data_IF_296239035651
#
_entry.id   IF_296239035651
#
_cell.length_a   1.000
_cell.length_b   1.000
_cell.length_c   1.000
_cell.angle_alpha   90.00
_cell.angle_beta   90.00
_cell.angle_gamma   90.00
#
_symmetry.space_group_name_H-M   'P 1'
#
loop_
_entity.id
_entity.type
_entity.pdbx_description
1 polymer ?
#
# COMPACT_ATOMS: atom_id res chain seq x y z
N UNK A 1 -8.79 -9.00 1.73
CA UNK A 1 -9.32 -10.27 1.14
C UNK A 1 -9.48 -11.18 -0.07
N UNK A 2 -10.91 -10.25 -0.73
CA UNK A 2 -11.51 -10.38 -2.04
C UNK A 2 -10.30 -10.13 -3.52
N UNK A 3 -9.73 -8.97 -2.92
CA UNK A 3 -8.71 -8.19 -4.12
C UNK A 3 -7.77 -9.46 -4.27
N UNK A 4 -7.33 -10.64 -3.30
CA UNK A 4 -6.27 -11.54 -3.20
C UNK A 4 -7.06 -12.47 -3.77
N UNK A 5 -7.87 -13.06 -3.17
CA UNK A 5 -8.94 -14.06 -3.63
C UNK A 5 -8.69 -14.04 -5.67
N UNK A 6 -9.51 -13.06 -5.84
CA UNK A 6 -9.59 -12.79 -7.66
C UNK A 6 -7.77 -12.65 -8.13
N UNK A 7 -6.77 -12.03 -7.46
CA UNK A 7 -5.61 -12.03 -7.90
C UNK A 7 -5.08 -13.86 -7.85
N UNK A 8 -5.29 -14.98 -7.24
CA UNK A 8 -5.47 -16.15 -7.18
C UNK A 8 -5.61 -16.76 -8.23
N UNK A 9 -7.33 -16.38 -7.99
CA UNK A 9 -7.98 -17.18 -9.68
C UNK A 9 -7.07 -16.87 -11.07
N UNK A 10 -6.98 -15.68 -11.15
CA UNK A 10 -6.11 -14.61 -12.18
C UNK A 10 -4.91 -15.79 -12.28
N UNK A 11 -4.04 -15.81 -11.34
CA UNK A 11 -2.66 -16.35 -11.43
C UNK A 11 -3.16 -17.48 -12.48
N UNK A 12 -4.21 -18.67 -11.37
CA UNK A 12 -4.25 -19.74 -11.84
C UNK A 12 -4.46 -20.03 -13.30
N UNK A 13 -5.58 -18.80 -13.74
CA UNK A 13 -5.64 -18.92 -15.22
C UNK A 13 -4.80 -18.77 -16.21
N UNK A 14 -3.48 -17.66 -15.88
CA UNK A 14 -2.66 -17.33 -16.55
C UNK A 14 -1.59 -18.44 -16.31
N UNK A 15 -1.26 -19.41 -15.38
CA UNK A 15 -0.15 -20.36 -14.98
C UNK A 15 -0.58 -21.14 -16.39
N UNK A 16 -1.83 -21.43 -16.98
CA UNK A 16 -1.92 -22.06 -18.13
C UNK A 16 -1.36 -21.68 -19.41
N UNK A 17 -1.36 -20.53 -19.48
CA UNK A 17 -0.39 -19.83 -20.56
C UNK A 17 0.88 -19.51 -20.24
N UNK A 18 1.36 -20.82 -19.39
CA UNK A 18 2.87 -20.39 -19.15
C UNK A 18 3.48 -19.52 -18.79
N UNK A 19 3.01 -18.45 -17.44
CA UNK A 19 3.21 -17.48 -16.83
C UNK A 19 3.77 -17.99 -15.32
N UNK A 20 4.57 -17.63 -14.82
CA UNK A 20 4.90 -18.08 -13.88
C UNK A 20 5.22 -16.40 -12.98
N UNK A 21 4.46 -17.04 -11.26
CA UNK A 21 4.27 -15.69 -10.78
C UNK A 21 4.42 -15.75 -9.59
N UNK A 22 5.22 -14.73 -8.65
CA UNK A 22 5.72 -14.44 -7.52
C UNK A 22 5.08 -13.36 -6.97
N UNK A 23 4.71 -13.32 -5.85
CA UNK A 23 3.83 -12.75 -4.85
C UNK A 23 3.94 -12.53 -3.65
N UNK A 24 4.79 -11.21 -3.31
CA UNK A 24 4.97 -11.22 -2.00
C UNK A 24 4.30 -9.41 -1.35
N UNK A 25 3.84 -10.21 -0.55
CA UNK A 25 3.05 -9.00 0.51
C UNK A 25 3.78 -8.16 1.87
N UNK A 26 3.64 -6.80 1.32
CA UNK A 26 4.49 -5.90 2.96
C UNK A 26 2.86 -5.66 3.42
N UNK A 27 2.81 -5.04 4.55
CA UNK A 27 1.89 -4.48 5.21
C UNK A 27 2.77 -3.36 6.35
N UNK A 28 2.32 -2.00 6.34
CA UNK A 28 2.79 -1.04 7.18
C UNK A 28 1.76 -0.56 7.81
N UNK A 29 1.97 0.67 9.14
CA UNK A 29 1.58 1.99 9.55
C UNK A 29 2.44 2.86 9.18
N UNK A 30 1.93 4.39 8.94
CA UNK A 30 2.50 5.40 9.00
C UNK A 30 1.53 5.99 10.50
N UNK A 31 2.08 6.40 11.60
CA UNK A 31 1.84 7.03 12.34
C UNK A 31 3.05 8.04 12.67
N UNK A 32 2.05 9.54 13.13
CA UNK A 32 2.99 10.65 13.17
C UNK A 32 4.31 10.65 12.33
N UNK A 33 3.99 10.02 11.06
CA UNK A 33 4.66 9.70 10.39
C UNK A 33 6.05 9.14 10.48
N UNK A 34 5.97 8.56 11.65
CA UNK A 34 6.97 7.57 11.34
C UNK A 34 6.12 5.84 10.84
N UNK A 35 7.12 4.97 10.09
CA UNK A 35 6.60 4.32 9.38
C UNK A 35 6.95 2.52 10.32
N UNK A 36 5.78 1.93 10.78
CA UNK A 36 5.87 0.71 11.30
C UNK A 36 5.79 -0.89 10.27
N UNK A 37 6.38 -1.65 10.45
CA UNK A 37 6.18 -2.82 9.62
C UNK A 37 5.09 -3.44 10.68
N UNK A 38 4.32 -4.00 9.96
CA UNK A 38 2.99 -4.96 10.59
C UNK A 38 3.52 -6.50 10.45
N UNK A 39 4.16 -6.75 9.40
CA UNK A 39 4.88 -8.37 9.04
C UNK A 39 6.41 -8.91 9.74
N UNK A 40 6.68 -7.99 10.22
CA UNK A 40 7.75 -7.60 11.01
C UNK A 40 8.13 -9.41 11.95
N UNK A 41 8.87 -10.10 12.02
CA UNK A 41 8.93 -10.97 12.61
C UNK A 41 9.33 -11.03 14.17
N UNK A 42 8.68 -12.04 15.34
CA UNK A 42 8.66 -11.72 16.62
C UNK A 42 10.24 -11.82 17.29
N UNK A 43 10.79 -11.97 16.81
CA UNK A 43 12.57 -12.27 16.77
C UNK A 43 13.27 -11.91 17.96
N UNK A 44 12.90 -10.80 18.84
CA UNK A 44 13.27 -9.94 19.81
C UNK A 44 14.19 -8.81 18.99
N UNK A 45 14.54 -9.30 17.45
CA UNK A 45 15.72 -8.09 16.78
C UNK A 45 14.56 -6.49 16.84
N UNK A 46 15.53 -5.70 17.32
CA UNK A 46 15.75 -4.13 17.50
C UNK A 46 14.70 -4.14 16.21
N UNK A 47 13.63 -3.21 16.29
CA UNK A 47 13.02 -2.00 15.22
C UNK A 47 13.93 -1.36 14.18
N UNK A 48 14.19 -1.75 13.59
CA UNK A 48 14.96 -1.26 12.40
C UNK A 48 14.21 0.55 12.12
N UNK A 49 15.00 1.18 11.67
CA UNK A 49 14.31 2.10 10.87
C UNK A 49 13.71 2.48 9.82
N UNK A 50 12.74 2.61 9.43
CA UNK A 50 12.03 2.29 7.97
C UNK A 50 11.68 3.69 7.48
N UNK A 51 12.68 4.06 6.21
CA UNK A 51 12.78 5.56 5.59
C UNK A 51 12.32 4.84 3.93
N UNK A 52 11.66 5.56 3.47
CA UNK A 52 11.21 5.81 1.73
C UNK A 52 12.73 6.36 1.38
N UNK A 53 13.12 5.21 0.78
CA UNK A 53 14.26 5.25 -0.21
C UNK A 53 13.43 5.33 -1.69
N UNK A 54 14.91 5.70 -2.66
CA UNK A 54 14.78 5.24 -4.33
C UNK A 54 15.81 4.37 -4.51
N UNK A 55 14.97 3.32 -5.41
CA UNK A 55 16.00 2.27 -6.15
C UNK A 55 16.92 2.91 -7.50
N UNK A 56 17.70 2.05 -7.92
CA UNK A 56 18.38 2.14 -9.29
C UNK A 56 17.35 2.56 -10.91
N UNK A 57 15.88 2.60 -10.79
CA UNK A 57 14.97 2.81 -11.63
C UNK A 57 13.81 3.69 -11.18
N UNK A 58 14.92 4.42 -10.18
CA UNK A 58 13.77 5.52 -9.65
C UNK A 58 12.68 5.13 -8.91
N UNK A 59 12.00 3.81 -8.74
CA UNK A 59 11.43 3.02 -7.88
C UNK A 59 11.17 3.52 -6.10
N UNK A 60 10.01 3.48 -5.43
CA UNK A 60 9.94 4.09 -4.13
C UNK A 60 9.70 3.11 -3.77
N UNK A 61 10.78 2.51 -2.32
CA UNK A 61 10.27 1.28 -1.47
C UNK A 61 10.77 1.95 0.38
N UNK A 62 10.11 0.73 0.81
CA UNK A 62 10.46 1.24 2.29
C UNK A 62 11.71 0.61 2.54
N UNK A 63 12.72 1.06 2.74
CA UNK A 63 13.65 0.40 3.57
C UNK A 63 13.68 -0.40 5.25
N UNK A 64 14.13 -1.97 4.95
CA UNK A 64 14.23 -3.00 5.88
C UNK A 64 12.25 -3.19 6.12
N UNK A 65 11.68 -3.22 5.42
CA UNK A 65 10.03 -3.67 5.37
C UNK A 65 10.07 -4.80 4.68
N UNK A 66 9.59 -5.90 5.65
CA UNK A 66 9.71 -7.24 5.31
C UNK A 66 8.55 -7.32 4.46
N UNK A 67 8.89 -8.38 3.37
CA UNK A 67 8.42 -9.12 2.30
C UNK A 67 8.00 -10.15 2.48
N UNK A 68 6.90 -10.74 2.86
CA UNK A 68 6.29 -12.51 2.63
C UNK A 68 6.23 -12.88 1.64
N UNK A 69 6.66 -13.77 0.77
CA UNK A 69 6.26 -14.04 -0.33
C UNK A 69 5.13 -14.96 0.40
N UNK A 70 3.59 -14.65 -0.64
CA UNK A 70 2.49 -15.47 -0.31
C UNK A 70 1.75 -16.48 -1.56
N UNK A 71 1.17 -17.35 -1.05
CA UNK A 71 0.35 -17.95 -2.12
C UNK A 71 -1.32 -17.08 -1.87
N UNK A 72 -2.16 -16.68 -2.82
CA UNK A 72 -2.68 -16.34 -3.12
C UNK A 72 -4.02 -17.32 -2.81
N UNK A 73 -3.58 -18.42 -3.40
CA UNK A 73 -4.46 -19.86 -3.49
C UNK A 73 -4.85 -20.51 -1.94
N UNK A 74 -3.97 -19.77 -1.10
CA UNK A 74 -3.83 -20.55 0.27
C UNK A 74 -4.60 -19.46 0.98
N UNK A 75 -5.59 -19.96 1.39
CA UNK A 75 -6.75 -18.64 2.52
C UNK A 75 -6.18 -18.44 3.87
N UNK A 76 -5.73 -19.97 4.10
CA UNK A 76 -5.26 -19.88 5.67
C UNK A 76 -3.97 -18.91 6.33
N UNK A 77 -2.68 -19.23 4.59
CA UNK A 77 -1.59 -18.11 5.21
C UNK A 77 -1.92 -16.52 4.83
N UNK A 78 -2.66 -16.39 4.01
CA UNK A 78 -3.21 -15.23 3.99
C UNK A 78 -4.05 -14.28 5.02
N UNK A 79 -4.67 -15.41 5.57
CA UNK A 79 -5.59 -15.04 6.67
C UNK A 79 -4.72 -14.64 8.02
N UNK A 80 -3.50 -15.49 8.09
CA UNK A 80 -2.92 -15.73 9.27
C UNK A 80 -2.08 -14.59 9.12
N UNK A 81 -1.80 -13.55 7.54
CA UNK A 81 -1.05 -12.96 7.64
C UNK A 81 -1.45 -11.60 7.84
N UNK A 82 -3.05 -11.61 7.23
CA UNK A 82 -3.68 -10.32 7.94
C UNK A 82 -4.23 -10.39 9.29
N UNK A 83 -4.33 -11.14 9.70
CA UNK A 83 -4.52 -11.81 11.82
C UNK A 83 -3.17 -11.05 12.40
N UNK A 84 -1.74 -11.49 11.64
CA UNK A 84 -0.70 -11.11 12.24
C UNK A 84 -0.71 -9.23 12.28
N UNK A 85 -0.85 -8.92 11.06
CA UNK A 85 -0.80 -7.05 11.06
C UNK A 85 -2.29 -6.61 11.73
N UNK A 86 -3.02 -7.22 12.01
CA UNK A 86 -4.20 -6.76 12.92
C UNK A 86 -4.26 -7.27 14.31
N UNK A 87 -3.68 -7.83 14.38
CA UNK A 87 -2.71 -8.07 16.05
C UNK A 87 -1.95 -6.79 16.37
N UNK A 88 -0.80 -6.52 15.39
CA UNK A 88 0.74 -5.61 15.75
C UNK A 88 -0.61 -4.25 16.07
N UNK A 89 -1.23 -3.65 14.99
CA UNK A 89 -2.34 -3.04 14.89
C UNK A 89 -2.87 -2.16 16.12
N UNK A 90 -3.59 -3.62 16.77
CA UNK A 90 -4.33 -3.58 18.24
C UNK A 90 -3.21 -3.34 19.41
N UNK A 91 -1.93 -3.86 19.46
CA UNK A 91 -1.06 -3.66 20.48
C UNK A 91 -0.57 -2.46 20.42
N UNK A 92 0.00 -1.58 19.23
CA UNK A 92 0.42 -0.01 19.36
C UNK A 92 -1.18 0.19 20.02
N UNK A 93 -2.24 0.28 19.21
CA UNK A 93 -3.52 1.29 20.18
C UNK A 93 -3.59 0.73 21.75
N UNK A 94 -3.06 -0.18 22.25
CA UNK A 94 -3.26 -0.62 23.73
C UNK A 94 -2.97 0.24 24.77
N UNK A 95 -2.04 1.16 24.48
CA UNK A 95 -1.72 2.29 25.56
C UNK A 95 -2.79 3.61 26.67
N UNK A 96 -3.81 3.14 26.15
CA UNK A 96 -4.97 4.27 26.19
C UNK A 96 -5.26 5.84 25.18
N UNK A 97 -5.05 4.97 24.26
CA UNK A 97 -5.85 5.83 23.01
C UNK A 97 -6.46 5.25 21.44
N UNK A 98 -7.40 5.92 21.04
CA UNK A 98 -8.10 4.98 19.47
C UNK A 98 -7.19 5.56 18.56
N UNK A 99 -6.14 5.03 18.68
CA UNK A 99 -4.86 5.01 17.44
C UNK A 99 -5.57 4.70 16.13
N UNK A 100 -6.16 3.52 15.84
CA UNK A 100 -6.49 2.88 14.57
C UNK A 100 -7.55 4.20 13.77
N UNK A 101 -8.18 5.00 14.62
CA UNK A 101 -8.62 6.42 13.49
C UNK A 101 -7.16 7.35 13.69
N UNK A 102 -6.52 6.92 13.73
CA UNK A 102 -5.04 8.36 13.81
C UNK A 102 -3.87 7.61 12.87
N UNK A 103 -4.16 6.66 12.26
CA UNK A 103 -2.70 5.85 11.78
C UNK A 103 -3.25 5.51 10.34
N UNK A 104 -2.42 5.26 9.15
CA UNK A 104 -3.16 5.23 8.15
C UNK A 104 -1.99 3.44 7.67
N UNK A 105 -2.94 2.57 7.39
CA UNK A 105 -2.29 1.53 7.07
C UNK A 105 -2.65 0.61 5.30
N UNK A 106 -1.30 0.54 4.94
CA UNK A 106 -0.54 0.24 3.88
C UNK A 106 -0.26 -1.14 3.43
N UNK A 107 -1.12 -1.95 2.85
CA UNK A 107 -1.23 -3.06 2.23
C UNK A 107 -0.72 -3.46 0.77
N UNK A 108 0.74 -3.83 0.80
CA UNK A 108 0.80 -3.87 -0.90
C UNK A 108 1.25 -5.06 -1.02
N UNK A 109 0.99 -5.83 -2.16
CA UNK A 109 1.16 -6.62 -3.33
C UNK A 109 2.11 -6.38 -4.50
N UNK A 110 3.11 -7.22 -4.11
CA UNK A 110 4.18 -7.08 -5.32
C UNK A 110 4.03 -7.85 -6.22
N UNK A 111 3.59 -8.03 -7.67
CA UNK A 111 3.47 -8.94 -8.10
C UNK A 111 5.03 -9.15 -9.58
N UNK A 112 5.07 -10.10 -9.74
CA UNK A 112 6.50 -10.40 -10.50
C UNK A 112 6.02 -11.43 -11.26
N UNK A 113 5.54 -11.42 -12.52
CA UNK A 113 5.61 -13.11 -13.52
C UNK A 113 6.81 -12.40 -14.86
N UNK A 114 6.85 -13.81 -15.31
CA UNK A 114 7.43 -14.46 -16.22
C UNK A 114 7.06 -15.18 -16.77
N UNK A 115 6.89 -14.81 -18.42
CA UNK A 115 6.73 -16.40 -19.53
C UNK A 115 7.89 -16.61 -19.93
N UNK A 116 8.48 -17.48 -20.02
CA UNK A 116 9.44 -18.35 -20.82
C UNK A 116 9.68 -18.43 -22.00
N UNK A 117 8.55 -18.55 -22.47
CA UNK A 117 8.03 -19.11 -23.94
C UNK A 117 7.91 -17.69 -24.65
N UNK A 118 7.27 -16.73 -24.04
CA UNK A 118 7.51 -15.22 -24.84
C UNK A 118 8.54 -14.45 -24.58
N UNK A 119 9.25 -14.98 -23.76
CA UNK A 119 10.13 -13.76 -23.23
C UNK A 119 9.91 -12.38 -22.36
N UNK A 120 9.11 -12.58 -21.77
CA UNK A 120 8.43 -11.54 -20.57
C UNK A 120 8.66 -11.50 -19.64
N UNK A 121 8.74 -10.62 -18.97
CA UNK A 121 8.49 -10.11 -17.29
C UNK A 121 7.63 -9.05 -17.10
N UNK A 122 6.74 -8.97 -16.23
CA UNK A 122 5.70 -8.37 -15.77
C UNK A 122 6.19 -7.79 -13.94
N UNK A 123 6.34 -6.22 -14.04
CA UNK A 123 6.22 -6.28 -12.46
C UNK A 123 4.49 -4.92 -12.23
N UNK A 124 3.92 -5.32 -11.03
CA UNK A 124 3.26 -4.78 -10.78
C UNK A 124 2.74 -4.59 -9.56
N UNK A 125 2.21 -3.41 -9.11
CA UNK A 125 2.11 -3.23 -7.19
C UNK A 125 0.95 -2.58 -7.31
N UNK A 126 -0.12 -3.20 -6.50
CA UNK A 126 -0.72 -2.86 -6.06
C UNK A 126 -1.25 -2.56 -4.40
N UNK A 127 -1.31 -1.32 -4.04
CA UNK A 127 -1.94 -0.95 -3.03
C UNK A 127 -2.82 -0.50 -2.32
N UNK A 128 -3.33 -1.39 -1.08
CA UNK A 128 -4.68 -1.22 -0.34
C UNK A 128 -4.40 -0.24 0.72
N UNK A 129 -5.29 0.97 0.62
CA UNK A 129 -4.31 2.11 2.15
C UNK A 129 -5.89 2.21 2.59
N UNK A 130 -5.91 1.82 3.74
CA UNK A 130 -6.48 2.54 4.83
C UNK A 130 -6.41 3.36 5.64
N UNK A 131 -7.11 4.82 5.00
CA UNK A 131 -6.74 6.06 5.67
C UNK A 131 -6.91 6.38 7.27
N UNK A 132 -6.24 7.33 7.98
CA UNK A 132 -6.52 7.73 8.76
C UNK A 132 -7.77 8.49 9.24
N UNK A 133 -9.16 9.10 9.79
CA UNK A 133 -9.90 9.70 9.92
C UNK A 133 -9.57 11.09 9.14
N UNK A 134 -10.76 11.45 8.96
CA UNK A 134 -10.41 12.93 8.04
C UNK A 134 -11.07 13.92 8.65
N UNK A 135 -11.91 13.46 10.06
CA UNK A 135 -12.38 14.54 11.13
C UNK A 135 -11.40 15.64 11.72
N UNK A 136 -11.97 16.93 11.88
CA UNK A 136 -10.83 18.14 12.34
C UNK A 136 -10.83 18.22 14.22
N UNK A 137 -10.04 18.43 14.42
CA UNK A 137 -9.46 18.87 15.35
C UNK A 137 -10.22 19.14 16.44
N UNK A 138 -10.98 20.39 15.70
CA UNK A 138 -12.07 21.17 16.43
C UNK A 138 -13.31 20.42 16.97
N UNK A 139 -13.64 19.41 16.29
CA UNK A 139 -14.55 18.43 16.94
C UNK A 139 -13.60 17.62 18.01
N UNK A 140 -12.57 17.45 18.95
CA UNK A 140 -11.81 16.83 19.69
C UNK A 140 -12.00 17.11 20.89
N UNK A 141 -12.10 18.55 21.11
CA UNK A 141 -11.97 18.78 22.49
C UNK A 141 -10.56 18.23 23.17
N UNK A 142 -9.01 18.51 22.33
CA UNK A 142 -8.24 17.97 22.53
C UNK A 142 -6.61 18.71 22.76
N UNK A 143 -6.74 18.36 24.06
CA UNK A 143 -5.32 19.63 24.62
C UNK A 143 -4.09 18.83 24.68
N UNK A 144 -2.83 19.83 24.64
CA UNK A 144 -1.79 18.88 25.10
C UNK A 144 -1.00 18.14 23.80
N UNK A 145 -0.23 17.16 24.17
CA UNK A 145 0.89 15.73 23.37
C UNK A 145 -0.65 15.55 22.12
N UNK A 146 -1.60 15.16 22.39
CA UNK A 146 -2.28 14.89 21.67
C UNK A 146 -2.95 15.82 20.70
N UNK A 147 -2.89 17.24 20.62
CA UNK A 147 -3.02 17.98 19.73
C UNK A 147 -1.97 18.02 19.00
N UNK A 148 -0.93 17.94 18.65
CA UNK A 148 0.31 17.70 18.54
C UNK A 148 0.26 16.87 17.42
N UNK A 149 0.08 15.45 17.87
CA UNK A 149 -0.76 14.20 17.49
C UNK A 149 -1.49 14.67 15.98
N UNK A 150 -2.72 14.98 16.85
CA UNK A 150 -3.68 15.56 15.68
C UNK A 150 -3.45 15.85 14.53
N UNK A 151 -2.13 17.23 15.08
CA UNK A 151 -1.92 18.07 13.70
C UNK A 151 -1.18 17.45 12.73
N UNK A 152 -0.32 16.15 13.52
CA UNK A 152 0.50 15.76 12.89
C UNK A 152 0.20 14.37 11.57
N UNK A 153 -1.37 13.97 11.88
CA UNK A 153 -2.22 12.92 11.23
C UNK A 153 -3.24 13.89 10.37
N UNK A 154 -3.19 14.95 10.81
CA UNK A 154 -4.11 15.81 9.47
C UNK A 154 -3.05 16.18 8.64
N UNK A 155 -1.67 16.05 8.71
CA UNK A 155 -0.54 16.68 7.84
C UNK A 155 -0.74 15.89 6.57
N UNK A 156 -0.87 14.66 6.80
CA UNK A 156 -1.00 13.25 5.99
C UNK A 156 -1.92 13.90 4.93
N UNK A 157 -2.88 13.99 5.63
CA UNK A 157 -4.25 14.00 4.86
C UNK A 157 -4.55 15.33 4.12
N UNK A 158 -3.85 16.22 4.61
CA UNK A 158 -3.93 17.65 3.96
C UNK A 158 -2.70 17.70 3.16
N UNK A 159 -1.34 17.09 3.15
CA UNK A 159 -0.83 16.78 2.42
C UNK A 159 -1.59 16.23 0.91
N UNK A 160 -1.93 15.09 1.16
CA UNK A 160 -2.71 14.18 0.21
C UNK A 160 -3.52 15.10 -0.70
N UNK A 161 -4.36 15.71 -0.28
CA UNK A 161 -5.47 16.81 -0.64
C UNK A 161 -4.37 18.01 -1.24
N UNK A 162 -3.70 18.49 -0.95
CA UNK A 162 -2.60 19.34 -1.55
C UNK A 162 -1.62 18.99 -2.89
N UNK A 163 -1.33 17.60 -3.06
CA UNK A 163 -0.97 17.16 -4.40
C UNK A 163 -2.03 16.98 -5.35
N UNK A 164 -3.02 16.44 -4.63
CA UNK A 164 -4.26 16.60 -5.62
C UNK A 164 -4.93 17.84 -6.56
N UNK A 165 -4.32 18.53 -5.49
CA UNK A 165 -4.97 20.18 -6.06
C UNK A 165 -3.84 20.46 -6.57
N UNK A 166 -2.28 20.10 -6.79
CA UNK A 166 -1.10 20.53 -7.29
C UNK A 166 -1.48 19.67 -8.60
N UNK A 167 -2.03 18.22 -8.75
CA UNK A 167 -2.32 17.69 -10.02
C UNK A 167 -2.68 18.75 -10.77
N UNK A 168 -4.42 18.64 -10.63
CA UNK A 168 -5.62 19.03 -11.07
C UNK A 168 -5.23 20.66 -11.58
N UNK A 169 -4.47 21.28 -11.00
CA UNK A 169 -3.77 22.65 -11.69
C UNK A 169 -2.66 22.63 -12.48
N UNK A 170 -2.41 21.35 -12.71
CA UNK A 170 -0.91 21.45 -13.68
C UNK A 170 0.69 22.35 -12.90
N UNK A 171 0.54 22.17 -11.83
CA UNK A 171 1.37 22.31 -11.68
C UNK A 171 2.84 21.75 -11.73
N UNK A 172 3.99 22.45 -11.96
CA UNK A 172 5.15 22.23 -12.06
C UNK A 172 5.91 21.20 -11.10
N UNK A 173 5.32 21.76 -9.61
CA UNK A 173 5.89 21.26 -8.55
C UNK A 173 4.83 20.43 -7.91
N UNK A 174 4.98 19.35 -7.25
CA UNK A 174 3.94 18.48 -6.97
C UNK A 174 4.30 18.12 -5.52
N UNK A 175 3.84 18.17 -4.24
CA UNK A 175 4.71 18.09 -2.73
C UNK A 175 4.36 17.14 -2.33
N UNK A 176 4.61 15.89 -3.25
CA UNK A 176 4.49 14.42 -2.66
C UNK A 176 5.35 14.28 -1.30
N UNK A 177 6.27 15.43 -1.24
CA UNK A 177 7.47 15.00 0.03
C UNK A 177 6.80 15.39 1.61
N UNK A 178 5.64 16.02 1.49
CA UNK A 178 5.11 16.92 2.63
C UNK A 178 4.36 15.82 3.44
N UNK A 179 4.63 14.51 3.07
CA UNK A 179 4.24 13.65 4.17
C UNK A 179 5.01 12.07 3.54
N UNK A 180 5.02 11.35 4.67
CA UNK A 180 5.63 9.74 4.27
C UNK A 180 4.35 8.61 3.31
N UNK A 181 3.43 9.61 3.47
CA UNK A 181 2.15 8.66 3.01
C UNK A 181 2.52 9.11 1.29
N UNK A 182 2.12 10.38 1.08
CA UNK A 182 2.15 10.69 -0.04
C UNK A 182 3.40 10.73 -0.97
N UNK A 183 4.25 10.54 -0.16
CA UNK A 183 6.03 10.02 -1.13
C UNK A 183 5.68 8.58 -0.98
N UNK A 184 5.26 7.53 -0.60
CA UNK A 184 5.06 6.48 -0.79
C UNK A 184 4.21 6.16 -2.27
N UNK A 185 3.21 6.88 -2.20
CA UNK A 185 2.24 6.58 -2.64
C UNK A 185 2.20 7.15 -4.29
N UNK A 186 3.04 8.08 -4.34
CA UNK A 186 3.91 9.05 -5.52
C UNK A 186 3.62 7.78 -6.86
N UNK A 187 3.96 6.73 -7.01
CA UNK A 187 3.93 6.12 -8.17
C UNK A 187 2.69 5.69 -8.48
N UNK A 188 1.95 5.69 -7.75
CA UNK A 188 0.32 5.78 -7.81
C UNK A 188 -0.50 6.83 -8.52
N UNK A 189 -0.04 7.56 -8.19
CA UNK A 189 -0.71 9.06 -8.04
C UNK A 189 0.21 10.00 -9.09
N UNK A 190 1.17 9.78 -9.56
CA UNK A 190 1.37 10.03 -10.71
C UNK A 190 2.18 8.96 -11.65
N UNK A 191 1.59 9.18 -13.56
CA UNK A 191 2.32 8.56 -13.81
C UNK A 191 1.86 6.88 -14.68
N UNK A 192 2.45 5.85 -14.25
CA UNK A 192 1.36 4.80 -14.66
C UNK A 192 0.99 4.36 -13.50
N UNK A 193 0.31 5.00 -12.99
CA UNK A 193 -0.31 3.89 -11.45
C UNK A 193 -1.79 4.35 -12.25
N UNK A 194 -2.85 3.49 -11.83
CA UNK A 194 -4.47 3.19 -11.79
C UNK A 194 -5.08 3.63 -9.82
N UNK A 195 -5.15 4.69 -9.98
CA UNK A 195 -5.85 4.96 -8.54
C UNK A 195 -7.28 4.88 -8.58
N UNK A 196 -8.25 4.29 -7.80
CA UNK A 196 -9.39 4.24 -7.02
C UNK A 196 -9.35 4.97 -6.23
N UNK A 197 -10.46 5.75 -5.59
CA UNK A 197 -10.73 6.23 -4.07
C UNK A 197 -11.77 6.16 -3.71
N UNK A 198 -11.73 5.61 -2.62
CA UNK A 198 -13.77 5.20 -2.53
C UNK A 198 -13.79 5.96 -0.89
N UNK A 199 -14.74 6.44 -1.06
CA UNK A 199 -14.90 7.74 0.14
C UNK A 199 -16.47 6.80 0.65
N UNK A 200 -15.98 6.90 2.36
CA UNK A 200 -17.22 6.48 3.25
C UNK A 200 -17.77 7.35 3.80
N UNK A 201 -19.14 7.94 3.86
CA UNK A 201 -19.72 8.81 4.31
C UNK A 201 -20.64 8.14 5.47
N UNK A 202 -20.66 9.18 6.67
CA UNK A 202 -21.89 9.10 7.07
C UNK A 202 -23.31 9.49 7.16
N UNK A 203 -24.62 8.97 6.92
CA UNK A 203 -25.85 9.48 6.61
C UNK A 203 -26.08 10.05 7.94
N UNK A 204 -25.40 10.20 8.82
CA UNK A 204 -26.04 10.97 10.08
C UNK A 204 -26.41 11.96 10.01
N UNK A 205 -26.90 13.26 10.81
CA UNK A 205 -26.97 14.60 10.91
C UNK A 205 -25.85 14.82 11.92
N UNK A 206 -25.20 14.53 12.82
CA UNK A 206 -24.19 14.39 13.49
C UNK A 206 -22.57 14.32 12.71
N UNK A 207 -22.79 13.86 11.38
CA UNK A 207 -21.88 13.73 10.80
C UNK A 207 -21.96 14.67 9.18
N UNK A 208 -23.36 15.29 9.32
CA UNK A 208 -23.39 16.28 7.72
C UNK A 208 -21.99 17.14 7.51
N UNK A 209 -21.49 17.47 8.19
CA UNK A 209 -20.40 18.86 8.07
C UNK A 209 -19.34 17.97 7.31
N UNK A 210 -18.64 17.05 8.12
CA UNK A 210 -17.73 15.93 7.78
C UNK A 210 -18.11 15.67 6.44
N UNK A 211 -19.59 14.54 6.54
CA UNK A 211 -19.68 14.12 5.07
C UNK A 211 -19.75 15.57 3.75
N UNK A 212 -20.05 16.28 4.47
CA UNK A 212 -19.75 17.65 3.28
C UNK A 212 -18.25 17.86 2.54
N UNK A 213 -17.32 18.07 4.01
CA UNK A 213 -15.85 18.22 3.43
C UNK A 213 -15.31 16.42 2.71
N UNK A 214 -15.81 15.46 3.10
CA UNK A 214 -15.15 14.71 2.61
C UNK A 214 -16.10 14.19 0.81
N UNK A 215 -17.31 14.51 0.90
CA UNK A 215 -17.70 15.24 -0.84
C UNK A 215 -17.39 15.78 -1.86
N UNK A 216 -16.52 17.50 -0.76
CA UNK A 216 -15.82 18.48 -1.52
C UNK A 216 -14.59 17.54 -2.23
N UNK A 217 -13.63 16.81 -0.92
CA UNK A 217 -12.41 16.41 -1.39
C UNK A 217 -12.85 15.53 -2.83
N UNK A 218 -13.42 14.13 -2.39
CA UNK A 218 -13.67 13.86 -3.46
C UNK A 218 -14.02 14.17 -5.29
N UNK A 219 -14.94 15.45 -5.09
CA UNK A 219 -14.75 16.06 -6.09
C UNK A 219 -13.73 16.72 -6.95
N UNK A 220 -12.80 17.18 -5.85
CA UNK A 220 -11.79 17.49 -6.34
C UNK A 220 -10.74 16.47 -6.78
N UNK A 221 -10.70 15.30 -5.99
CA UNK A 221 -9.66 14.59 -6.02
C UNK A 221 -10.15 13.63 -7.86
N UNK A 222 -11.80 13.57 -8.21
CA UNK A 222 -12.36 13.30 -9.60
C UNK A 222 -11.73 14.09 -10.79
N UNK A 223 -11.75 15.31 -10.32
CA UNK A 223 -11.10 16.68 -11.56
C UNK A 223 -9.54 16.23 -11.76
N UNK A 224 -8.83 15.02 -10.97
CA UNK A 224 -6.90 15.16 -11.21
C UNK A 224 -7.19 14.03 -12.22
N UNK A 225 -6.54 14.27 -13.73
CA UNK A 225 -6.27 13.20 -14.71
C UNK A 225 -4.60 12.91 -14.34
N UNK A 226 -4.49 11.85 -14.12
CA UNK A 226 -3.13 11.09 -13.16
C UNK A 226 -2.50 10.43 -14.92
N UNK A 227 -2.99 10.62 -15.94
CA UNK A 227 -2.44 9.96 -17.18
C UNK A 227 -3.10 8.35 -17.48
N UNK A 228 -2.41 8.40 -18.78
CA UNK A 228 -2.70 6.89 -19.44
C UNK A 228 -1.25 5.63 -18.29
N UNK A 229 -2.06 4.88 -17.34
CA UNK A 229 -1.25 3.66 -17.52
C UNK A 229 -0.49 2.98 -18.45
N UNK A 230 0.40 2.63 -18.28
CA UNK A 230 1.53 1.95 -19.05
C UNK A 230 1.64 0.90 -18.03
N UNK A 231 1.88 -0.38 -19.39
CA UNK A 231 2.24 -1.42 -18.86
C UNK A 231 3.50 -1.95 -18.84
N UNK A 232 4.27 -2.12 -17.61
CA UNK A 232 5.87 -2.43 -16.84
C UNK A 232 6.13 -4.11 -17.49
N UNK A 233 6.09 -3.91 -19.45
CA UNK A 233 6.82 -5.13 -19.60
C UNK A 233 8.47 -4.79 -19.86
N UNK A 234 8.80 -6.09 -19.60
CA UNK A 234 10.27 -6.04 -19.83
C UNK A 234 11.01 -7.31 -20.59
N UNK A 235 11.63 -7.25 -21.41
CA UNK A 235 12.25 -8.47 -22.34
C UNK A 235 13.02 -9.04 -21.32
N UNK A 236 12.64 -9.97 -20.99
CA UNK A 236 13.19 -11.00 -20.02
C UNK A 236 15.25 -11.52 -20.86
N UNK A 237 16.16 -10.84 -19.84
CA UNK A 237 17.24 -11.02 -20.23
C UNK A 237 17.69 -12.55 -19.85
N UNK A 238 18.73 -12.92 -20.03
CA UNK A 238 18.82 -14.31 -19.58
C UNK A 238 19.42 -15.02 -18.49
N UNK A 239 19.55 -13.62 -17.74
CA UNK A 239 19.90 -14.26 -15.82
C UNK A 239 18.15 -14.41 -15.11
N UNK A 240 17.45 -13.86 -16.02
CA UNK A 240 16.07 -13.58 -14.73
C UNK A 240 15.30 -15.40 -15.73
N UNK A 241 15.25 -15.61 -16.59
CA UNK A 241 14.68 -17.00 -16.78
C UNK A 241 15.45 -18.11 -15.98
N UNK A 242 16.97 -18.05 -15.45
CA UNK A 242 17.47 -19.14 -14.67
C UNK A 242 17.02 -18.99 -13.12
N UNK A 243 16.60 -18.13 -12.58
CA UNK A 243 15.75 -17.75 -10.93
C UNK A 243 14.76 -18.44 -11.22
N UNK A 244 13.83 -18.80 -11.79
CA UNK A 244 12.18 -19.05 -11.99
C UNK A 244 12.53 -20.69 -12.63
N UNK A 245 13.39 -21.09 -13.11
CA UNK A 245 13.23 -22.25 -13.34
C UNK A 245 13.89 -23.84 -12.47
N UNK A 246 13.65 -22.96 -11.50
CA UNK A 246 14.16 -23.48 -10.12
C UNK A 246 13.52 -24.37 -8.85
N UNK A 247 12.69 -23.37 -9.12
CA UNK A 247 11.21 -24.23 -8.08
C UNK A 247 10.32 -24.60 -8.34
N UNK A 248 10.77 -25.97 -9.45
CA UNK A 248 9.67 -26.68 -9.67
C UNK A 248 10.11 -28.40 -9.67
N UNK A 249 11.49 -28.61 -9.21
CA UNK A 249 11.68 -30.16 -8.79
C UNK A 249 11.56 -30.83 -7.86
N UNK A 250 10.32 -30.91 -7.23
CA UNK A 250 10.05 -32.04 -6.59
C UNK A 250 10.52 -33.13 -7.05
N UNK A 251 11.24 -33.29 -5.47
CA UNK A 251 11.96 -34.89 -5.88
C UNK A 251 10.84 -35.82 -5.91
N UNK A 252 10.45 -36.69 -6.66
CA UNK A 252 10.04 -37.88 -6.44
C UNK A 252 10.93 -39.05 -6.14
N UNK A 253 11.15 -39.04 -4.33
CA UNK A 253 12.11 -40.14 -4.34
C UNK A 253 10.77 -41.43 -4.32
N UNK A 254 10.62 -42.58 -4.50
CA UNK A 254 10.16 -43.94 -4.49
C UNK A 254 11.29 -44.67 -3.97
N UNK A 255 10.77 -44.83 -2.55
CA UNK A 255 11.50 -46.41 -2.08
C UNK A 255 10.92 -46.73 -1.03
#
# INVERSE_FOLDING_TARGET
>A
PRAIELIGRQKMSLESDGWAYTIKASFLEIYNECIRDLLRDNNGAVQKNHDIKIDRNGQRYVSNLTLKTIDPCDHDEVDALLRQASSRRSVAATGMNEMSSRSHSVFTLHLEAANPRQKQQLKGVLHLVDLAGSERLARSGVSGQRMTEAVAINRSLSSLTDVFVAISNKQKHIPFRNSKLTYLLQPSLIGNGKTLMLVNLSPTIASSQETLCSLRFASQVNQCELGRAKRSFANATSDALNKSGKSSTVTTSTH
#
